data_IF_781473692728
#
_entry.id   IF_781473692728
#
_cell.length_a   1.000
_cell.length_b   1.000
_cell.length_c   1.000
_cell.angle_alpha   90.00
_cell.angle_beta   90.00
_cell.angle_gamma   90.00
#
_symmetry.space_group_name_H-M   'P 1'
#
loop_
_entity.id
_entity.type
_entity.pdbx_description
1 polymer ?
#
# COMPACT_ATOMS: atom_id res chain seq x y z
N UNK A 1 2.54 -18.29 -5.68
CA UNK A 1 3.03 -16.85 -4.15
C UNK A 1 1.80 -15.81 -4.00
N UNK A 2 1.37 -15.71 -2.82
CA UNK A 2 0.34 -14.53 -2.58
C UNK A 2 1.59 -13.21 -2.32
N UNK A 3 1.59 -12.75 -3.38
CA UNK A 3 1.75 -10.84 -2.91
C UNK A 3 0.69 -10.42 -1.93
N UNK A 4 1.27 -9.24 -1.39
CA UNK A 4 0.55 -8.27 -0.62
C UNK A 4 -0.36 -7.55 -1.67
N UNK A 5 -0.18 -7.10 -2.78
CA UNK A 5 -0.84 -6.99 -3.64
C UNK A 5 -2.04 -7.81 -4.04
N UNK A 6 -1.69 -9.06 -4.07
CA UNK A 6 -2.93 -9.80 -4.61
C UNK A 6 -4.03 -9.95 -3.20
N UNK A 7 -3.87 -9.31 -2.17
CA UNK A 7 -4.67 -9.39 -0.93
C UNK A 7 -5.32 -7.94 -1.34
N UNK A 8 -4.79 -7.04 -1.63
CA UNK A 8 -5.45 -5.43 -1.93
C UNK A 8 -6.54 -5.55 -3.59
N UNK A 9 -6.18 -6.39 -4.18
CA UNK A 9 -6.51 -6.80 -5.16
C UNK A 9 -7.81 -7.32 -5.29
N UNK A 10 -7.89 -8.46 -4.64
CA UNK A 10 -9.02 -9.22 -4.18
C UNK A 10 -10.08 -8.21 -3.87
N UNK A 11 -10.29 -6.75 -3.20
CA UNK A 11 -11.02 -6.15 -3.21
C UNK A 11 -11.88 -4.98 -4.64
N UNK A 12 -10.97 -5.23 -5.04
CA UNK A 12 -11.59 -4.62 -6.90
C UNK A 12 -11.91 -6.06 -7.51
N UNK A 13 -12.12 -7.15 -7.12
CA UNK A 13 -13.15 -8.25 -8.15
C UNK A 13 -14.47 -8.10 -7.45
N UNK A 14 -15.86 -8.94 -8.23
CA UNK A 14 -16.68 -8.81 -8.46
C UNK A 14 -16.99 -8.76 -6.58
N UNK A 15 -18.35 -8.59 -5.99
CA UNK A 15 -19.15 -7.68 -6.91
C UNK A 15 -18.06 -5.82 -6.95
N UNK A 16 -18.26 -5.31 -8.08
CA UNK A 16 -17.90 -4.00 -8.64
C UNK A 16 -18.75 -2.78 -7.87
N UNK A 17 -18.33 -2.07 -6.97
CA UNK A 17 -19.32 -0.75 -6.91
C UNK A 17 -18.65 0.17 -7.72
N UNK A 18 -19.76 1.26 -7.91
CA UNK A 18 -19.65 2.04 -8.70
C UNK A 18 -18.04 3.36 -8.14
N UNK A 19 -18.58 3.57 -6.61
CA UNK A 19 -17.67 4.41 -5.98
C UNK A 19 -17.01 3.56 -5.35
N UNK A 20 -15.63 3.33 -4.73
CA UNK A 20 -15.06 3.07 -3.83
C UNK A 20 -14.04 4.11 -3.20
N UNK A 21 -14.52 4.18 -1.64
CA UNK A 21 -13.09 5.14 -1.13
C UNK A 21 -12.32 4.54 -0.38
N UNK A 22 -10.93 4.94 -0.42
CA UNK A 22 -9.70 4.34 0.21
C UNK A 22 -9.25 4.99 0.80
N UNK A 23 -9.14 4.73 2.24
CA UNK A 23 -7.66 5.56 2.90
C UNK A 23 -6.29 4.58 3.13
N UNK A 24 -5.39 5.18 2.34
CA UNK A 24 -3.71 4.39 2.46
C UNK A 24 -2.92 5.27 2.96
N UNK A 25 -2.64 5.27 4.30
CA UNK A 25 -2.04 6.49 4.41
C UNK A 25 -0.60 6.10 4.55
N UNK A 26 -0.11 5.31 3.70
CA UNK A 26 0.72 4.52 3.32
C UNK A 26 1.59 4.76 2.00
N UNK A 27 0.84 5.26 0.90
CA UNK A 27 0.56 5.16 -0.20
C UNK A 27 1.21 4.46 -0.86
N UNK A 28 0.03 2.91 -0.37
CA UNK A 28 0.28 1.53 -1.57
C UNK A 28 -0.15 1.45 -2.45
N UNK A 29 -1.45 1.70 -2.70
CA UNK A 29 -2.46 1.76 -4.23
C UNK A 29 -1.52 3.11 -5.28
N UNK A 30 -0.40 3.36 -4.38
CA UNK A 30 0.23 4.38 -5.61
C UNK A 30 1.85 3.69 -6.41
N UNK A 31 2.00 2.31 -6.07
CA UNK A 31 2.58 1.71 -6.68
C UNK A 31 2.30 1.33 -8.01
N UNK A 32 3.25 1.42 -8.68
CA UNK A 32 2.67 1.15 -10.22
C UNK A 32 2.45 0.01 -11.05
N UNK A 33 2.96 -1.34 -9.93
CA UNK A 33 2.06 -2.14 -10.41
C UNK A 33 0.92 -2.62 -10.23
N UNK A 34 0.57 -2.00 -8.87
CA UNK A 34 -0.72 -2.13 -8.13
C UNK A 34 -1.79 -1.23 -8.69
N UNK A 35 -1.81 0.00 -9.35
CA UNK A 35 -2.43 0.80 -9.90
C UNK A 35 -2.37 0.34 -11.74
N UNK A 36 -1.72 -0.54 -12.23
CA UNK A 36 -1.86 -0.92 -13.71
C UNK A 36 -2.71 -2.21 -13.34
N UNK A 37 -2.53 -3.16 -12.53
CA UNK A 37 -3.45 -3.96 -12.16
C UNK A 37 -5.13 -3.19 -12.05
N UNK A 38 -5.03 -2.26 -10.70
CA UNK A 38 -6.27 -1.88 -10.68
C UNK A 38 -6.87 -1.70 -11.86
N UNK A 39 -6.13 -0.47 -12.41
CA UNK A 39 -6.79 0.16 -14.06
C UNK A 39 -7.01 -0.92 -15.24
N UNK A 40 -5.92 -2.25 -15.29
CA UNK A 40 -6.98 -3.05 -15.94
C UNK A 40 -8.14 -4.25 -15.46
N UNK A 41 -8.66 -3.95 -14.34
CA UNK A 41 -9.65 -3.92 -14.20
C UNK A 41 -11.25 -3.43 -14.32
N UNK A 42 -10.77 -2.23 -15.02
CA UNK A 42 -11.41 -1.52 -15.15
C UNK A 42 -12.09 -0.26 -14.06
N UNK A 43 -10.81 -0.57 -13.10
CA UNK A 43 -11.37 0.89 -12.26
C UNK A 43 -10.65 2.66 -12.58
N UNK A 44 -11.25 3.27 -12.06
CA UNK A 44 -10.15 4.42 -12.16
C UNK A 44 -9.99 4.98 -11.16
N UNK A 45 -8.85 5.47 -10.86
CA UNK A 45 -7.95 5.67 -9.80
C UNK A 45 -7.66 6.98 -9.51
N UNK A 46 -8.29 7.69 -8.94
CA UNK A 46 -8.19 9.60 -8.75
C UNK A 46 -7.96 9.61 -7.37
N UNK A 47 -7.15 10.31 -7.03
CA UNK A 47 -6.14 10.78 -5.55
C UNK A 47 -7.17 12.04 -5.27
N UNK A 48 -7.57 12.40 -3.85
CA UNK A 48 -7.94 12.90 -3.46
C UNK A 48 -7.14 14.38 -2.71
N UNK A 49 -6.08 15.09 -3.36
CA UNK A 49 -5.38 15.88 -2.54
C UNK A 49 -6.00 17.04 -2.45
N UNK A 50 -6.74 17.93 -3.56
CA UNK A 50 -7.43 18.96 -3.52
C UNK A 50 -8.77 19.00 -3.45
N UNK A 51 -9.74 19.29 -2.79
CA UNK A 51 -10.84 19.26 -3.20
C UNK A 51 -11.79 20.36 -4.26
N UNK A 52 -11.19 21.02 -4.52
CA UNK A 52 -11.26 22.15 -6.07
C UNK A 52 -11.00 21.00 -7.25
N UNK A 53 -9.70 20.87 -7.52
CA UNK A 53 -9.21 20.18 -8.42
C UNK A 53 -9.96 17.96 -8.58
N UNK A 54 -10.55 18.07 -7.40
CA UNK A 54 -10.80 16.36 -7.42
C UNK A 54 -12.40 16.84 -7.81
N UNK A 55 -13.43 17.75 -7.14
CA UNK A 55 -14.35 18.15 -7.40
C UNK A 55 -14.55 18.49 -9.32
N UNK A 56 -13.79 19.17 -9.92
CA UNK A 56 -13.64 19.36 -11.32
C UNK A 56 -13.57 18.56 -12.28
N UNK A 57 -12.50 17.11 -11.68
CA UNK A 57 -12.31 15.92 -12.30
C UNK A 57 -13.57 14.84 -12.27
N UNK A 58 -14.14 15.22 -10.60
CA UNK A 58 -15.19 14.57 -10.29
C UNK A 58 -16.68 14.51 -11.65
N UNK A 59 -17.28 15.82 -11.03
CA UNK A 59 -18.60 16.06 -12.16
C UNK A 59 -17.90 16.16 -13.76
N UNK A 60 -17.18 16.70 -13.73
CA UNK A 60 -16.41 16.03 -15.58
C UNK A 60 -16.68 15.12 -16.01
N UNK A 61 -15.84 14.08 -15.47
CA UNK A 61 -15.74 12.90 -15.70
C UNK A 61 -16.48 11.68 -15.52
N UNK A 62 -17.00 11.68 -14.21
CA UNK A 62 -18.02 10.43 -13.53
C UNK A 62 -19.22 11.22 -13.26
N UNK A 63 -19.88 12.98 -13.04
CA UNK A 63 -21.31 12.18 -12.83
C UNK A 63 -22.04 12.42 -13.67
N UNK A 64 -21.71 12.61 -14.96
CA UNK A 64 -22.23 12.93 -16.27
C UNK A 64 -22.80 11.23 -17.14
N UNK A 65 -21.71 10.72 -16.51
CA UNK A 65 -21.68 9.39 -17.31
C UNK A 65 -23.01 8.48 -16.00
N UNK A 66 -22.97 8.70 -14.82
CA UNK A 66 -23.76 7.95 -13.83
C UNK A 66 -24.92 8.32 -14.00
N UNK A 67 -25.30 9.97 -14.56
CA UNK A 67 -26.70 10.49 -14.39
C UNK A 67 -27.40 9.68 -15.73
N UNK A 68 -26.49 9.29 -16.76
CA UNK A 68 -26.90 8.72 -17.81
C UNK A 68 -26.87 6.85 -17.86
N UNK A 69 -26.26 6.29 -16.69
CA UNK A 69 -26.40 5.30 -15.56
C UNK A 69 -25.08 4.54 -16.36
N UNK A 70 -24.38 4.69 -17.31
CA UNK A 70 -23.42 4.11 -17.76
C UNK A 70 -22.07 4.07 -16.66
N UNK A 71 -21.84 2.38 -16.96
CA UNK A 71 -20.60 1.88 -15.94
C UNK A 71 -19.45 2.74 -15.87
N UNK A 72 -19.37 3.07 -14.74
CA UNK A 72 -17.66 3.60 -14.52
C UNK A 72 -17.53 3.02 -13.00
N UNK A 73 -16.34 2.24 -13.02
CA UNK A 73 -16.13 2.18 -11.44
C UNK A 73 -14.49 3.46 -10.76
N UNK A 74 -15.02 3.95 -9.93
CA UNK A 74 -14.37 4.93 -9.60
C UNK A 74 -13.36 4.47 -8.15
N UNK A 75 -12.51 4.54 -8.14
CA UNK A 75 -11.51 4.63 -6.65
C UNK A 75 -10.78 5.75 -6.29
N UNK A 76 -11.79 6.23 -5.52
CA UNK A 76 -11.14 7.52 -4.76
C UNK A 76 -9.63 7.30 -3.69
N UNK A 77 -9.09 7.88 -3.71
CA UNK A 77 -7.95 7.57 -2.98
C UNK A 77 -7.63 8.84 -1.81
N UNK A 78 -7.10 8.31 -0.71
CA UNK A 78 -7.19 9.75 0.17
C UNK A 78 -5.93 9.05 0.87
N UNK A 79 -4.81 10.03 1.10
CA UNK A 79 -3.27 9.61 1.57
C UNK A 79 -3.17 10.21 2.79
N UNK A 80 -4.05 9.59 3.92
CA UNK A 80 -4.39 9.69 5.14
C UNK A 80 -4.85 8.47 5.75
N UNK A 81 -4.97 8.81 7.08
CA UNK A 81 -6.25 7.60 7.72
C UNK A 81 -6.94 7.39 7.52
N UNK A 82 -8.11 6.18 7.95
CA UNK A 82 -9.40 5.71 8.11
C UNK A 82 -10.28 7.54 8.85
N UNK A 83 -9.80 7.84 9.78
CA UNK A 83 -10.39 8.94 9.80
C UNK A 83 -10.84 10.13 9.57
N UNK A 84 -9.88 9.95 8.28
CA UNK A 84 -10.31 11.27 7.04
C UNK A 84 -11.22 10.90 6.18
N UNK A 85 -11.38 9.16 5.75
CA UNK A 85 -12.47 9.42 4.41
C UNK A 85 -13.75 10.39 5.49
N UNK A 86 -14.04 10.40 6.65
CA UNK A 86 -15.30 11.51 6.87
C UNK A 86 -15.17 13.23 6.22
N UNK A 87 -13.88 13.58 6.08
CA UNK A 87 -14.01 15.26 5.74
C UNK A 87 -14.15 14.83 4.20
N UNK A 88 -14.27 13.44 3.27
CA UNK A 88 -15.02 13.56 1.82
C UNK A 88 -16.66 14.38 2.01
N UNK A 89 -16.65 14.50 0.91
CA UNK A 89 -18.16 14.88 0.33
C UNK A 89 -19.05 14.39 0.70
N UNK A 90 -20.03 14.53 1.59
CA UNK A 90 -21.07 13.42 1.71
C UNK A 90 -22.01 12.76 0.72
N UNK A 91 -21.86 13.53 -0.13
CA UNK A 91 -22.57 12.56 -1.64
C UNK A 91 -22.01 11.04 -2.10
N UNK A 92 -20.51 11.68 -1.42
CA UNK A 92 -19.19 10.47 -1.87
C UNK A 92 -19.51 9.03 -1.32
N UNK A 93 -19.88 9.71 0.30
CA UNK A 93 -19.47 8.98 1.63
C UNK A 93 -20.72 8.37 1.75
N UNK A 94 -22.10 8.31 1.08
CA UNK A 94 -23.47 7.95 1.09
C UNK A 94 -23.12 6.83 0.27
N UNK A 95 -23.09 6.86 -1.11
CA UNK A 95 -22.62 5.86 -2.00
C UNK A 95 -21.51 5.20 -2.52
N UNK A 96 -20.71 5.34 -1.78
CA UNK A 96 -19.27 5.18 -1.64
C UNK A 96 -18.98 3.76 -0.71
N UNK A 97 -18.24 2.47 -0.86
CA UNK A 97 -17.72 1.81 -0.58
C UNK A 97 -16.60 2.09 0.16
N UNK A 98 -15.96 1.58 1.51
CA UNK A 98 -15.12 2.48 1.83
C UNK A 98 -13.96 1.36 2.24
N UNK A 99 -12.72 1.76 2.23
CA UNK A 99 -11.48 0.39 2.03
C UNK A 99 -10.57 1.37 2.73
N UNK A 100 -9.77 0.27 3.82
CA UNK A 100 -8.42 0.95 4.49
C UNK A 100 -7.31 0.13 4.15
N UNK A 101 -6.21 0.14 3.93
CA UNK A 101 -5.37 -0.14 3.48
C UNK A 101 -3.82 0.59 4.35
N UNK A 102 -3.23 -0.04 5.45
CA UNK A 102 -2.20 0.22 6.04
C UNK A 102 -1.01 -0.72 6.29
N UNK A 103 0.07 -0.65 6.15
CA UNK A 103 0.96 -1.09 6.69
C UNK A 103 0.81 -2.30 7.49
N UNK A 104 0.53 -1.75 8.84
CA UNK A 104 0.17 -2.70 9.95
C UNK A 104 -0.87 -4.05 9.58
N UNK A 105 -1.93 -3.70 8.76
CA UNK A 105 -2.39 -4.65 8.52
C UNK A 105 -1.95 -5.96 7.38
N UNK A 106 -0.58 -5.47 7.24
CA UNK A 106 -0.10 -6.71 6.07
C UNK A 106 1.15 -7.03 7.26
N UNK A 107 1.38 -6.00 8.34
CA UNK A 107 2.43 -6.62 8.62
C UNK A 107 2.23 -6.83 10.13
N UNK A 108 1.46 -7.28 11.02
CA UNK A 108 0.85 -7.08 11.93
C UNK A 108 2.03 -7.60 13.49
N UNK A 109 2.74 -8.15 13.36
CA UNK A 109 3.86 -8.88 14.14
C UNK A 109 4.99 -7.94 13.39
N UNK A 110 5.00 -7.21 13.17
CA UNK A 110 6.60 -6.09 12.93
C UNK A 110 6.21 -4.38 13.27
N UNK A 111 7.21 -4.01 13.80
CA UNK A 111 7.00 -2.69 13.88
C UNK A 111 6.55 -1.70 12.57
N UNK A 112 5.79 -0.58 13.01
CA UNK A 112 5.16 -0.15 11.91
C UNK A 112 6.36 1.12 11.63
N UNK A 113 6.71 1.68 12.24
CA UNK A 113 7.83 3.17 12.59
C UNK A 113 8.92 2.33 11.39
N UNK A 114 9.16 1.13 11.68
CA UNK A 114 10.19 0.68 11.06
C UNK A 114 9.93 -0.14 9.60
N UNK A 115 8.67 -0.65 9.11
CA UNK A 115 8.53 -0.86 7.98
C UNK A 115 7.98 0.33 7.16
N UNK A 116 7.74 1.56 7.76
CA UNK A 116 7.18 2.95 7.62
C UNK A 116 8.34 3.48 6.60
N UNK A 117 9.73 3.13 7.25
CA UNK A 117 11.13 3.67 6.61
C UNK A 117 11.57 3.13 5.32
N UNK A 118 11.37 2.09 4.80
CA UNK A 118 11.52 0.82 4.07
C UNK A 118 11.12 1.27 2.72
N UNK A 119 11.67 1.53 1.27
CA UNK A 119 11.61 1.73 0.41
C UNK A 119 10.58 0.61 -0.21
N UNK A 120 9.61 1.08 -0.77
CA UNK A 120 8.56 0.32 -0.85
C UNK A 120 8.93 -1.00 -2.43
N UNK A 121 9.92 -0.97 -2.56
CA UNK A 121 10.94 -2.06 -3.20
C UNK A 121 10.95 -3.25 -2.30
N UNK A 122 11.21 -2.86 -1.11
CA UNK A 122 11.38 -4.02 -0.59
C UNK A 122 10.30 -4.67 0.42
N UNK A 123 9.38 -4.16 0.32
CA UNK A 123 7.45 -4.02 0.66
C UNK A 123 7.25 -6.09 0.67
N UNK A 124 7.94 -5.84 -0.97
CA UNK A 124 7.39 -7.56 -1.38
C UNK A 124 8.23 -8.82 -1.00
N UNK A 125 9.76 -8.62 -1.09
CA UNK A 125 10.67 -9.80 -0.14
C UNK A 125 10.41 -9.37 1.28
N UNK A 126 9.99 -8.14 1.99
CA UNK A 126 9.58 -8.53 3.64
C UNK A 126 8.59 -9.57 3.66
N UNK A 127 7.42 -9.41 2.78
CA UNK A 127 6.36 -9.77 2.76
C UNK A 127 6.45 -11.37 2.78
N UNK A 128 6.80 -11.71 1.71
CA UNK A 128 7.52 -13.17 1.42
C UNK A 128 7.91 -13.69 2.75
N UNK A 129 9.20 -13.19 2.87
CA UNK A 129 9.87 -13.29 4.43
C UNK A 129 8.76 -13.45 5.52
N UNK A 130 8.03 -12.37 5.78
CA UNK A 130 6.73 -12.38 6.68
C UNK A 130 5.64 -13.80 6.40
N UNK A 131 5.58 -13.74 5.65
CA UNK A 131 4.70 -15.26 5.39
C UNK A 131 5.34 -16.54 6.30
N UNK A 132 6.33 -16.44 6.56
CA UNK A 132 7.07 -17.82 6.82
C UNK A 132 7.07 -17.37 8.67
N UNK A 133 6.81 -16.41 8.92
CA UNK A 133 7.44 -16.03 10.46
C UNK A 133 6.05 -16.39 11.52
N UNK A 134 6.54 -17.12 12.03
CA UNK A 134 5.48 -17.56 13.23
C UNK A 134 6.15 -17.22 14.30
N UNK A 135 7.08 -16.10 15.13
CA UNK A 135 7.41 -15.69 16.22
C UNK A 135 6.64 -14.58 16.68
N UNK A 136 6.35 -14.53 17.85
CA UNK A 136 5.76 -13.19 18.25
C UNK A 136 6.20 -11.64 17.93
N UNK A 137 5.23 -10.64 18.41
CA UNK A 137 5.27 -9.33 17.62
C UNK A 137 6.72 -8.88 18.08
N UNK A 138 7.29 -7.97 16.78
CA UNK A 138 8.57 -8.09 17.15
C UNK A 138 8.93 -6.40 16.99
N UNK A 139 9.47 -5.69 18.72
CA UNK A 139 9.49 -4.25 18.31
C UNK A 139 10.93 -3.62 17.52
N UNK A 140 11.21 -2.70 17.53
CA UNK A 140 11.72 -1.86 16.54
C UNK A 140 12.95 -2.49 16.13
N UNK A 141 13.75 -2.92 17.00
CA UNK A 141 15.15 -3.42 16.66
C UNK A 141 14.80 -5.01 16.20
N UNK A 142 14.13 -5.41 17.07
CA UNK A 142 13.82 -7.07 16.18
C UNK A 142 13.33 -6.87 14.64
N UNK A 143 12.35 -6.04 14.85
CA UNK A 143 11.93 -5.51 12.99
C UNK A 143 12.64 -5.64 12.56
N UNK A 144 14.14 -4.75 12.93
CA UNK A 144 15.25 -4.14 11.72
C UNK A 144 15.95 -4.93 11.38
N UNK A 145 16.32 -5.91 12.62
CA UNK A 145 17.16 -7.26 12.66
C UNK A 145 16.54 -8.14 11.60
N UNK A 146 15.39 -8.30 11.93
CA UNK A 146 14.33 -9.38 10.56
C UNK A 146 14.68 -8.74 9.29
N UNK A 147 14.30 -7.52 9.15
CA UNK A 147 14.45 -6.68 7.59
C UNK A 147 15.98 -7.07 7.17
N UNK A 148 16.80 -6.92 8.11
CA UNK A 148 18.02 -6.95 7.46
C UNK A 148 18.55 -8.37 7.29
N UNK A 149 18.02 -9.06 8.03
CA UNK A 149 18.50 -10.84 7.78
C UNK A 149 17.85 -11.59 6.46
N UNK A 150 16.14 -11.30 6.26
CA UNK A 150 15.83 -11.74 5.38
C UNK A 150 15.90 -11.30 4.36
N UNK A 151 15.01 -9.67 4.12
CA UNK A 151 15.28 -9.13 2.99
C UNK A 151 16.90 -8.31 2.34
N UNK A 152 17.54 -8.01 3.27
CA UNK A 152 19.19 -7.29 3.01
C UNK A 152 19.92 -8.49 2.87
N UNK A 153 19.73 -9.82 3.17
CA UNK A 153 20.58 -11.49 3.67
C UNK A 153 21.68 -10.70 4.15
N UNK A 154 21.86 -9.14 5.31
CA UNK A 154 22.48 -8.99 5.92
C UNK A 154 22.67 -9.83 7.44
N UNK A 155 23.26 -10.70 8.12
CA UNK A 155 23.62 -11.33 9.66
C UNK A 155 24.28 -10.08 10.19
N UNK A 156 23.77 -9.18 11.54
CA UNK A 156 24.28 -8.32 11.76
C UNK A 156 25.36 -8.20 13.08
N UNK A 157 25.32 -10.00 13.58
CA UNK A 157 26.06 -10.95 14.48
C UNK A 157 27.07 -11.21 13.65
N UNK A 158 26.93 -11.32 11.98
CA UNK A 158 28.42 -11.67 11.61
C UNK A 158 29.39 -10.44 11.40
N UNK A 159 28.85 -9.38 11.94
CA UNK A 159 29.43 -8.07 11.47
C UNK A 159 30.06 -7.52 13.06
N UNK A 160 31.88 -7.88 13.02
CA UNK A 160 32.30 -7.49 14.27
C UNK A 160 33.52 -6.47 14.11
N UNK A 161 33.53 -6.07 12.58
CA UNK A 161 34.46 -4.93 12.53
C UNK A 161 33.90 -4.02 11.58
N UNK A 162 34.37 -2.36 11.30
CA UNK A 162 33.69 -1.84 10.26
C UNK A 162 34.19 -2.48 8.56
N UNK A 163 35.30 -3.47 8.61
CA UNK A 163 35.58 -3.89 7.72
C UNK A 163 35.18 -5.09 7.29
N UNK A 164 34.29 -5.46 7.97
CA UNK A 164 33.22 -6.58 7.44
C UNK A 164 32.05 -6.07 7.05
N UNK A 165 31.57 -5.11 7.86
CA UNK A 165 30.47 -4.04 6.89
C UNK A 165 30.85 -3.91 5.85
N UNK A 166 31.77 -3.16 5.51
CA UNK A 166 32.89 -2.50 4.23
C UNK A 166 32.43 -4.06 2.76
N UNK A 167 33.04 -5.29 3.24
CA UNK A 167 33.29 -6.17 2.36
C UNK A 167 31.75 -6.51 2.23
N UNK A 168 30.50 -6.63 3.54
CA UNK A 168 29.38 -7.04 2.76
C UNK A 168 28.84 -6.11 2.35
N UNK A 169 28.51 -4.77 2.31
CA UNK A 169 28.07 -3.90 1.24
C UNK A 169 28.76 -3.70 0.20
N UNK A 170 29.84 -4.03 -0.07
CA UNK A 170 30.87 -4.02 -1.34
C UNK A 170 30.03 -4.81 -1.92
N UNK A 171 30.02 -6.27 -1.38
CA UNK A 171 29.73 -7.49 -2.25
C UNK A 171 28.11 -7.43 -2.46
N UNK A 172 27.37 -6.71 -1.86
CA UNK A 172 25.68 -6.56 -2.66
C UNK A 172 25.83 -5.70 -3.42
N UNK A 173 26.78 -4.14 -3.82
CA UNK A 173 26.44 -3.30 -4.55
C UNK A 173 27.32 -3.20 -5.89
N UNK A 174 28.26 -4.46 -6.18
CA UNK A 174 29.06 -5.30 -7.05
C UNK A 174 28.75 -6.06 -7.98
N UNK A 175 27.75 -6.65 -7.36
CA UNK A 175 26.61 -8.20 -8.02
C UNK A 175 25.30 -7.62 -7.63
#
# INVERSE_FOLDING_TARGET
MNSWRDTILQHFANPIYRITLVADPDGLLLEEQLLAAIRSRGFNLLPFDDVVSFRYMYETNYRQLWDDNQPSNLVVILRSSEASLQSLPYDLLQRGRQLHFDLPAFFTALSYPVIQSLDPMYLQPLFEAYQNYQGPELGDQATKLFTLKHVFKIDPKMIKTPLDLLKHLLWRYTH
#
